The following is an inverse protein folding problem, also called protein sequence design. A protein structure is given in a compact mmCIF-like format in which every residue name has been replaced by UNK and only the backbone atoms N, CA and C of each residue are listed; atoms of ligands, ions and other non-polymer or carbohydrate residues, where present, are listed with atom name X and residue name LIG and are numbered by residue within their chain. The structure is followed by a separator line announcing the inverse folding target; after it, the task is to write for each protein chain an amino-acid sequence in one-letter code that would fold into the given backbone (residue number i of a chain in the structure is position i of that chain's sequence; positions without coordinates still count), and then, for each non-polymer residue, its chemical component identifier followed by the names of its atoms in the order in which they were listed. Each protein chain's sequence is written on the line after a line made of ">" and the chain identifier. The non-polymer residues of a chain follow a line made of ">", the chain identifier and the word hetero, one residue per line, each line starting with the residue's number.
data_IF_891736485555
#
_entry.id   IF_891736485555
#
_cell.length_a   1.000
_cell.length_b   1.000
_cell.length_c   1.000
_cell.angle_alpha   90.00
_cell.angle_beta   90.00
_cell.angle_gamma   90.00
#
_symmetry.space_group_name_H-M   'P 1'
#
loop_
_entity.id
_entity.type
_entity.pdbx_description
1 polymer ?
#
# COMPACT_ATOMS: atom_id res chain seq x y z
N UNK A 1 -12.24 -34.52 -56.76
CA UNK A 1 -11.12 -33.67 -56.47
C UNK A 1 -11.48 -33.34 -54.71
N UNK A 2 -11.29 -33.51 -53.83
CA UNK A 2 -11.06 -33.23 -52.49
C UNK A 2 -10.71 -31.70 -52.15
N UNK A 3 -10.94 -30.87 -51.84
CA UNK A 3 -11.18 -29.25 -51.21
C UNK A 3 -9.82 -29.02 -50.91
N UNK A 4 -8.65 -28.03 -51.40
CA UNK A 4 -7.20 -27.65 -50.54
C UNK A 4 -7.73 -27.57 -49.34
N UNK A 5 -7.26 -27.83 -48.05
CA UNK A 5 -6.79 -27.26 -47.09
C UNK A 5 -6.01 -25.87 -47.26
N UNK A 6 -6.58 -24.73 -46.76
CA UNK A 6 -5.92 -23.39 -46.94
C UNK A 6 -5.13 -23.39 -45.78
N UNK A 7 -3.80 -23.75 -45.82
CA UNK A 7 -3.03 -23.61 -44.48
C UNK A 7 -2.73 -21.80 -44.31
N UNK A 8 -3.25 -21.32 -43.35
CA UNK A 8 -2.84 -19.96 -42.85
C UNK A 8 -0.93 -19.53 -42.70
N UNK A 9 -1.52 -18.55 -43.33
CA UNK A 9 0.14 -18.09 -43.67
C UNK A 9 0.84 -18.09 -42.18
N UNK A 10 2.15 -17.92 -42.32
CA UNK A 10 3.37 -18.28 -41.32
C UNK A 10 3.29 -17.36 -39.98
N UNK A 11 3.23 -16.25 -41.15
CA UNK A 11 3.35 -14.39 -40.48
C UNK A 11 1.88 -14.47 -39.49
N UNK A 12 0.90 -14.82 -39.53
CA UNK A 12 0.03 -15.03 -38.71
C UNK A 12 -0.09 -15.68 -37.68
N UNK A 13 0.54 -17.25 -38.03
CA UNK A 13 0.65 -18.05 -36.34
C UNK A 13 2.06 -17.27 -35.70
N UNK A 14 3.01 -16.82 -36.46
CA UNK A 14 3.83 -16.04 -35.34
C UNK A 14 3.67 -14.86 -34.48
N UNK A 15 2.43 -14.28 -35.34
CA UNK A 15 1.88 -12.88 -34.65
C UNK A 15 0.86 -13.07 -33.60
N UNK A 16 0.30 -13.75 -33.95
CA UNK A 16 -0.18 -14.69 -32.67
C UNK A 16 0.04 -15.16 -31.66
N UNK A 17 1.39 -15.77 -31.77
CA UNK A 17 2.18 -16.22 -30.40
C UNK A 17 2.97 -15.25 -29.98
N UNK A 18 3.52 -14.20 -30.73
CA UNK A 18 3.98 -13.10 -30.05
C UNK A 18 2.63 -11.73 -29.17
N UNK A 19 1.63 -12.35 -29.38
CA UNK A 19 0.59 -11.44 -28.94
C UNK A 19 0.26 -12.22 -27.64
N UNK A 20 0.01 -13.86 -27.67
CA UNK A 20 0.22 -14.22 -26.45
C UNK A 20 1.37 -14.58 -25.48
N UNK A 21 2.92 -14.71 -25.99
CA UNK A 21 3.32 -14.82 -25.19
C UNK A 21 4.23 -13.22 -24.60
N UNK A 22 3.64 -12.35 -25.12
CA UNK A 22 4.02 -10.67 -24.88
C UNK A 22 2.42 -10.61 -23.80
N UNK A 23 1.37 -11.14 -23.99
CA UNK A 23 0.53 -11.07 -22.84
C UNK A 23 0.35 -11.72 -21.47
N UNK A 24 0.94 -13.38 -21.66
CA UNK A 24 1.79 -13.78 -20.30
C UNK A 24 2.81 -13.20 -19.76
N UNK A 25 3.98 -12.39 -20.40
CA UNK A 25 4.92 -11.70 -19.89
C UNK A 25 4.42 -10.41 -18.88
N UNK A 26 3.14 -9.83 -19.01
CA UNK A 26 2.72 -9.21 -18.72
C UNK A 26 2.03 -9.43 -17.04
N UNK A 27 1.42 -10.24 -17.03
CA UNK A 27 1.14 -10.95 -15.73
C UNK A 27 1.99 -11.13 -14.90
N UNK A 28 1.61 -10.34 -13.19
CA UNK A 28 2.83 -10.23 -12.43
C UNK A 28 2.14 -11.19 -11.36
N UNK A 29 2.27 -12.46 -10.87
CA UNK A 29 1.69 -12.58 -9.68
C UNK A 29 1.92 -12.38 -8.27
N UNK A 30 1.06 -12.29 -7.37
CA UNK A 30 1.48 -12.23 -6.03
C UNK A 30 1.62 -13.32 -5.09
N UNK A 31 2.28 -14.22 -4.77
CA UNK A 31 2.67 -15.42 -4.02
C UNK A 31 3.22 -15.43 -2.64
N UNK A 32 3.55 -14.14 -1.85
CA UNK A 32 3.59 -13.88 -0.67
C UNK A 32 3.23 -12.75 -0.29
N UNK A 33 2.48 -13.05 0.88
CA UNK A 33 2.10 -11.01 1.52
C UNK A 33 2.53 -11.28 2.99
N UNK A 34 2.71 -9.98 3.57
CA UNK A 34 3.11 -9.82 4.79
C UNK A 34 2.56 -8.25 5.06
N UNK A 35 2.46 -8.48 6.89
CA UNK A 35 2.09 -7.15 6.99
C UNK A 35 2.36 -7.13 8.91
N UNK A 36 2.35 -5.93 9.48
CA UNK A 36 2.50 -5.83 10.90
C UNK A 36 2.22 -4.24 10.41
N UNK A 37 0.80 -4.19 11.24
CA UNK A 37 -0.17 -3.20 11.47
C UNK A 37 -0.99 -2.67 12.43
N UNK A 38 -2.11 -1.50 12.84
CA UNK A 38 -2.38 -1.99 13.75
C UNK A 38 -3.31 -2.57 14.10
N UNK A 39 -4.21 -3.63 13.59
CA UNK A 39 -4.75 -4.72 13.73
C UNK A 39 -3.97 -6.12 13.97
N UNK A 40 -3.19 -6.12 13.47
CA UNK A 40 -1.78 -7.31 13.94
C UNK A 40 -0.57 -7.62 13.33
N UNK A 41 -0.19 -8.59 13.28
CA UNK A 41 1.56 -8.70 13.08
C UNK A 41 1.38 -9.58 11.64
N UNK A 42 0.47 -10.06 11.06
CA UNK A 42 0.24 -10.93 9.94
C UNK A 42 -0.43 -10.33 9.30
N UNK A 43 0.04 -10.58 7.71
CA UNK A 43 -1.36 -10.29 6.78
C UNK A 43 -2.39 -10.87 7.11
N UNK A 44 -2.45 -12.05 7.36
CA UNK A 44 -3.97 -12.76 7.80
C UNK A 44 -4.69 -11.98 9.09
N UNK A 45 -4.21 -11.44 9.92
CA UNK A 45 -4.42 -10.07 10.79
C UNK A 45 -4.67 -9.28 10.66
N UNK A 46 -4.42 -8.85 9.26
CA UNK A 46 -4.81 -7.53 8.37
C UNK A 46 -6.01 -7.83 7.54
N UNK A 47 -6.18 -8.58 7.14
CA UNK A 47 -7.70 -9.58 6.35
C UNK A 47 -8.46 -9.60 7.46
N UNK A 48 -8.19 -10.18 8.69
CA UNK A 48 -9.41 -10.39 9.56
C UNK A 48 -10.03 -9.01 10.13
N UNK A 49 -9.15 -8.38 10.36
CA UNK A 49 -8.75 -6.73 11.16
C UNK A 49 -9.91 -6.02 10.13
N UNK A 50 -9.78 -6.17 8.84
CA UNK A 50 -10.55 -5.82 7.55
C UNK A 50 -12.04 -5.86 7.63
N UNK A 51 -12.27 -7.09 7.70
CA UNK A 51 -13.67 -7.88 8.04
C UNK A 51 -14.50 -7.87 9.31
N UNK A 52 -13.71 -7.56 10.43
CA UNK A 52 -14.15 -6.92 11.52
C UNK A 52 -14.87 -5.27 11.27
N UNK A 53 -13.48 -4.37 11.07
CA UNK A 53 -14.17 -3.08 10.23
C UNK A 53 -14.15 -2.36 11.79
N UNK A 54 -13.38 -2.62 12.94
CA UNK A 54 -13.13 -2.17 13.92
C UNK A 54 -12.10 -1.26 14.02
N UNK A 55 -12.08 0.20 14.11
CA UNK A 55 -11.01 0.69 14.41
C UNK A 55 -9.82 0.91 15.57
N UNK A 56 -8.73 0.84 15.32
CA UNK A 56 -7.54 0.70 16.08
C UNK A 56 -7.11 1.96 16.53
N UNK A 57 -7.65 3.26 16.53
CA UNK A 57 -7.60 4.14 16.63
C UNK A 57 -7.36 4.59 18.48
N UNK A 58 -6.60 5.18 19.21
CA UNK A 58 -6.49 5.19 20.69
C UNK A 58 -5.37 6.51 20.98
N UNK A 59 -5.55 7.07 22.23
CA UNK A 59 -4.94 7.68 22.48
C UNK A 59 -3.28 7.47 22.87
N UNK A 60 -2.71 8.31 21.98
CA UNK A 60 -1.16 8.34 22.36
C UNK A 60 -0.66 8.85 23.72
N UNK A 61 -0.09 7.97 24.61
CA UNK A 61 0.19 8.23 25.91
C UNK A 61 1.20 9.67 26.16
N UNK A 62 2.39 9.57 25.01
CA UNK A 62 3.42 10.24 25.19
C UNK A 62 2.91 11.76 24.19
N UNK A 63 1.85 11.72 23.64
CA UNK A 63 1.62 12.90 22.32
C UNK A 63 0.34 13.98 23.77
N UNK A 64 -0.21 12.80 24.49
CA UNK A 64 -1.06 13.49 25.61
C UNK A 64 -0.36 14.25 26.22
N UNK A 65 0.80 13.55 27.11
CA UNK A 65 1.52 14.61 28.06
C UNK A 65 2.30 15.58 27.77
N UNK A 66 2.32 15.44 26.40
CA UNK A 66 3.10 17.09 25.71
C UNK A 66 1.99 17.74 25.26
N UNK A 67 0.70 17.72 25.50
CA UNK A 67 -0.29 18.49 25.58
C UNK A 67 -0.52 18.99 24.13
N UNK A 68 -0.85 17.30 22.65
CA UNK A 68 -0.45 17.99 21.65
C UNK A 68 -2.37 18.16 21.14
N UNK A 69 -2.56 19.09 20.54
CA UNK A 69 -3.84 19.52 20.14
C UNK A 69 -4.47 17.84 19.38
N UNK A 70 -3.58 17.09 18.97
CA UNK A 70 -4.20 15.60 18.35
C UNK A 70 -3.16 14.36 18.90
N UNK A 71 -3.64 14.16 20.25
CA UNK A 71 -2.97 12.99 20.99
C UNK A 71 -3.28 11.97 20.91
N UNK A 72 -3.58 11.57 19.59
CA UNK A 72 -4.55 10.12 18.69
C UNK A 72 -3.90 9.80 17.71
N UNK A 73 -3.97 8.18 17.34
CA UNK A 73 -3.36 7.66 15.92
C UNK A 73 -3.77 6.01 16.54
N UNK A 74 -3.32 5.60 15.50
CA UNK A 74 -3.38 4.11 15.09
C UNK A 74 -2.00 3.06 15.27
N UNK A 75 -1.37 3.19 16.31
CA UNK A 75 0.02 2.49 16.16
C UNK A 75 -0.04 0.89 16.26
N UNK A 76 0.89 0.69 15.21
CA UNK A 76 0.95 -0.17 15.07
C UNK A 76 1.51 -1.49 16.02
N UNK A 77 1.35 -3.04 16.19
CA UNK A 77 1.63 -3.95 17.10
C UNK A 77 3.15 -3.68 17.11
N UNK A 78 3.93 -4.48 17.86
CA UNK A 78 5.15 -4.25 18.29
C UNK A 78 5.39 -5.51 17.63
N UNK A 79 6.62 -5.04 16.19
CA UNK A 79 6.75 -6.25 15.23
C UNK A 79 7.83 -7.21 16.01
N UNK A 80 7.61 -8.45 15.15
CA UNK A 80 8.35 -9.36 15.99
C UNK A 80 10.14 -9.60 15.35
N UNK A 81 10.84 -9.72 16.15
CA UNK A 81 12.09 -10.00 15.57
C UNK A 81 12.05 -11.12 14.86
N UNK A 82 12.47 -11.09 13.55
CA UNK A 82 12.35 -12.35 12.33
C UNK A 82 13.44 -13.19 13.01
N UNK A 83 13.39 -14.52 12.31
CA UNK A 83 13.91 -15.70 12.50
C UNK A 83 15.56 -15.59 12.51
N UNK A 84 16.19 -15.82 12.97
CA UNK A 84 17.37 -15.89 12.69
C UNK A 84 18.33 -14.64 12.40
N UNK A 85 17.35 -13.60 12.98
CA UNK A 85 17.80 -12.02 13.00
C UNK A 85 18.17 -11.73 14.61
N UNK A 86 19.17 -11.08 15.26
CA UNK A 86 19.78 -10.93 16.48
C UNK A 86 18.89 -9.67 17.08
N UNK A 87 18.17 -9.86 18.23
CA UNK A 87 17.39 -8.72 18.77
C UNK A 87 18.08 -7.63 18.97
N UNK A 88 19.50 -7.87 19.18
CA UNK A 88 20.06 -6.58 19.08
C UNK A 88 20.41 -5.62 17.73
N UNK A 89 20.51 -6.33 16.84
CA UNK A 89 20.36 -5.68 15.76
C UNK A 89 18.83 -5.08 15.36
N UNK A 90 17.57 -5.64 15.18
CA UNK A 90 16.49 -5.82 15.48
C UNK A 90 16.49 -4.10 16.06
N UNK A 91 16.63 -3.72 17.47
CA UNK A 91 16.71 -3.06 18.35
C UNK A 91 17.29 -1.66 17.88
N UNK A 92 18.03 -1.72 16.96
CA UNK A 92 19.44 -1.03 16.43
C UNK A 92 18.86 0.25 15.57
N UNK A 93 17.54 -0.76 14.73
CA UNK A 93 16.95 -0.27 13.64
C UNK A 93 15.88 0.93 14.69
N UNK A 94 15.15 1.90 13.05
CA UNK A 94 13.96 2.79 13.45
C UNK A 94 13.43 2.02 12.85
N UNK A 95 12.09 2.29 13.99
CA UNK A 95 10.65 1.69 14.32
C UNK A 95 10.28 1.23 13.31
N UNK A 96 10.25 2.30 11.61
CA UNK A 96 9.71 1.57 10.31
C UNK A 96 10.49 0.82 9.75
N UNK A 97 11.78 0.88 9.87
CA UNK A 97 12.37 -0.30 9.37
C UNK A 97 12.03 -1.37 10.16
N UNK A 98 12.04 -1.55 11.63
CA UNK A 98 11.81 -2.74 12.22
C UNK A 98 10.11 -3.57 11.64
N UNK A 99 9.11 -2.61 11.27
CA UNK A 99 8.13 -2.97 10.98
C UNK A 99 8.18 -3.30 9.34
N UNK A 100 8.92 -2.21 8.22
CA UNK A 100 9.26 -3.47 7.37
C UNK A 100 10.01 -4.42 7.38
N UNK A 101 10.94 -4.82 8.14
CA UNK A 101 11.59 -5.63 8.12
C UNK A 101 10.58 -6.80 8.61
N UNK A 102 10.08 -6.86 9.03
CA UNK A 102 9.20 -7.48 9.98
C UNK A 102 8.17 -8.28 8.78
N UNK A 103 7.46 -7.26 8.47
CA UNK A 103 6.69 -7.66 7.29
C UNK A 103 6.97 -8.10 6.10
N UNK A 104 8.26 -7.72 5.48
CA UNK A 104 8.85 -7.69 4.51
C UNK A 104 10.00 -9.42 4.58
N UNK A 105 10.06 -10.00 5.60
CA UNK A 105 10.41 -11.20 5.82
C UNK A 105 8.99 -12.44 6.10
N UNK A 106 7.86 -11.93 6.72
CA UNK A 106 6.65 -12.71 6.58
C UNK A 106 6.77 -12.87 5.47
N UNK A 107 6.16 -11.87 4.09
CA UNK A 107 5.77 -11.97 2.85
C UNK A 107 6.79 -12.91 2.15
N UNK A 108 8.04 -12.84 2.17
CA UNK A 108 9.02 -13.62 1.72
C UNK A 108 9.07 -15.48 2.07
N UNK A 109 8.75 -15.44 3.38
CA UNK A 109 8.49 -17.06 3.93
C UNK A 109 7.44 -17.38 3.25
N UNK A 110 6.29 -16.42 3.28
CA UNK A 110 4.51 -16.85 2.68
C UNK A 110 4.77 -16.87 1.37
N UNK A 111 5.58 -16.34 0.24
CA UNK A 111 6.38 -17.33 -0.89
C UNK A 111 6.70 -18.70 -1.15
N UNK A 112 6.99 -18.70 -0.56
CA UNK A 112 7.92 -20.42 -0.72
C UNK A 112 9.10 -20.34 -1.43
N UNK A 113 9.58 -19.17 -1.99
CA UNK A 113 10.68 -18.43 -2.64
C UNK A 113 12.10 -19.15 -2.41
N UNK A 114 12.41 -19.88 -2.62
CA UNK A 114 13.88 -21.36 -1.83
C UNK A 114 14.71 -21.13 -3.40
N UNK A 115 15.96 -21.20 -3.53
CA UNK A 115 16.90 -21.40 -4.13
C UNK A 115 17.26 -20.44 -5.06
N UNK A 116 16.51 -19.22 -4.97
CA UNK A 116 16.24 -18.22 -6.14
C UNK A 116 17.87 -17.97 -5.70
N UNK A 117 18.57 -17.17 -7.08
CA UNK A 117 19.77 -16.72 -7.58
C UNK A 117 19.26 -15.16 -6.64
N UNK A 118 20.32 -15.08 -5.69
CA UNK A 118 20.24 -13.26 -4.94
C UNK A 118 20.41 -12.48 -5.52
N UNK A 119 21.23 -12.51 -6.31
CA UNK A 119 21.70 -11.40 -7.18
C UNK A 119 20.12 -11.08 -8.67
N UNK A 120 19.15 -11.87 -8.74
CA UNK A 120 17.85 -11.67 -9.34
C UNK A 120 17.12 -11.94 -8.52
N UNK A 121 16.91 -11.60 -7.28
CA UNK A 121 16.47 -11.33 -6.20
C UNK A 121 16.15 -9.25 -6.08
N UNK A 122 15.30 -8.65 -5.78
CA UNK A 122 15.11 -7.30 -5.59
C UNK A 122 13.95 -6.89 -4.33
N UNK A 123 14.54 -5.98 -3.97
CA UNK A 123 13.71 -5.46 -2.73
C UNK A 123 13.45 -3.79 -2.89
N UNK A 124 12.18 -3.69 -3.07
CA UNK A 124 11.60 -2.32 -3.71
C UNK A 124 11.07 -1.92 -2.22
N UNK A 125 11.03 -0.57 -1.57
CA UNK A 125 10.67 -0.10 -0.12
C UNK A 125 9.91 1.01 -0.62
N UNK A 126 8.38 1.28 -0.56
CA UNK A 126 7.62 2.16 -0.47
C UNK A 126 8.25 3.00 1.16
N UNK A 127 8.28 4.44 0.90
CA UNK A 127 8.81 5.25 2.40
C UNK A 127 8.26 6.68 2.26
N UNK A 128 7.32 7.16 3.04
CA UNK A 128 7.16 8.62 2.86
C UNK A 128 8.39 9.62 3.39
N UNK A 129 9.18 9.02 4.58
CA UNK A 129 9.54 10.28 5.13
C UNK A 129 10.92 9.56 6.22
N UNK A 130 11.19 7.95 5.87
CA UNK A 130 12.24 7.84 6.70
C UNK A 130 11.92 7.47 8.20
N UNK A 131 13.09 7.30 8.66
CA UNK A 131 13.27 7.10 10.40
C UNK A 131 13.02 8.50 11.03
N UNK A 132 11.86 8.59 11.21
CA UNK A 132 11.48 10.24 11.72
C UNK A 132 11.67 9.86 13.47
N UNK A 133 11.59 8.76 14.31
CA UNK A 133 11.22 8.61 15.57
C UNK A 133 12.69 8.82 15.81
N UNK A 134 14.09 7.82 15.17
CA UNK A 134 15.27 8.07 15.66
C UNK A 134 15.65 9.83 15.57
N UNK A 135 15.57 10.43 14.13
CA UNK A 135 15.74 11.87 14.08
C UNK A 135 15.29 12.63 14.79
N UNK A 136 14.02 13.04 14.96
CA UNK A 136 13.31 13.56 16.58
C UNK A 136 14.33 13.15 18.11
N UNK A 137 14.57 11.99 18.32
CA UNK A 137 15.15 11.85 19.13
C UNK A 137 16.49 12.02 19.37
N UNK A 138 17.30 11.81 17.99
CA UNK A 138 19.12 12.29 18.03
C UNK A 138 18.67 13.97 18.31
N UNK A 139 17.83 14.18 17.22
CA UNK A 139 18.24 15.92 17.58
C UNK A 139 17.41 16.90 19.14
N UNK A 140 17.00 16.20 19.41
CA UNK A 140 16.53 16.50 20.64
C UNK A 140 18.22 16.08 22.02
N UNK A 141 18.46 14.89 21.99
CA UNK A 141 19.96 14.75 22.74
C UNK A 141 20.82 15.76 22.50
N UNK A 142 20.79 15.82 20.59
CA UNK A 142 22.11 17.32 20.06
C UNK A 142 21.71 18.56 20.90
N UNK A 143 20.04 18.73 21.05
CA UNK A 143 20.21 20.66 21.66
C UNK A 143 20.40 20.53 23.20
N UNK A 144 20.46 19.08 23.84
CA UNK A 144 20.43 19.21 25.40
C UNK A 144 22.32 19.07 26.09
N UNK A 145 23.04 18.19 25.22
CA UNK A 145 24.04 17.77 25.40
C UNK A 145 25.14 17.70 24.56
N UNK A 146 24.85 18.40 23.11
CA UNK A 146 25.87 18.69 22.64
C UNK A 146 26.43 17.43 21.71
N UNK A 147 27.06 17.69 20.53
CA UNK A 147 27.48 16.59 19.18
C UNK A 147 27.85 15.27 20.40
N UNK A 148 28.38 15.39 21.04
CA UNK A 148 28.75 13.62 21.85
C UNK A 148 27.61 12.92 22.17
N UNK A 149 26.86 13.32 22.22
CA UNK A 149 25.27 12.84 22.77
C UNK A 149 24.74 11.76 21.81
N UNK A 150 25.11 12.54 20.53
CA UNK A 150 24.64 12.01 19.28
C UNK A 150 25.09 10.21 18.80
N UNK A 151 23.96 9.46 18.42
CA UNK A 151 24.70 8.10 18.48
C UNK A 151 25.27 7.63 16.93
N UNK A 152 26.24 7.97 16.81
CA UNK A 152 27.01 6.93 15.29
C UNK A 152 25.98 5.95 15.00
N UNK A 153 25.30 5.49 14.87
CA UNK A 153 24.24 4.66 14.48
C UNK A 153 22.61 5.57 13.55
N UNK A 154 22.99 6.75 13.79
CA UNK A 154 21.93 8.26 13.79
C UNK A 154 21.61 7.97 12.05
N UNK A 155 22.78 7.94 11.52
CA UNK A 155 22.91 7.47 9.81
C UNK A 155 22.06 6.73 9.25
N UNK A 156 22.52 5.72 9.63
CA UNK A 156 21.79 4.40 9.04
C UNK A 156 20.25 4.03 9.99
N UNK A 157 19.99 4.77 11.18
CA UNK A 157 18.54 4.45 11.47
C UNK A 157 17.69 5.62 10.87
N UNK A 158 18.11 6.51 10.28
CA UNK A 158 17.36 7.62 9.83
C UNK A 158 17.10 7.93 7.98
N UNK A 159 18.06 7.19 7.20
CA UNK A 159 17.86 6.96 6.10
C UNK A 159 16.72 6.20 5.55
N UNK A 160 15.70 6.55 4.72
CA UNK A 160 14.78 6.07 4.28
C UNK A 160 15.09 4.99 3.07
N UNK A 161 15.81 4.46 3.29
CA UNK A 161 16.68 3.11 2.20
C UNK A 161 16.86 1.71 3.40
N UNK A 162 16.72 2.33 4.74
CA UNK A 162 17.44 1.92 5.69
C UNK A 162 16.26 0.28 6.00
N UNK A 163 15.16 0.49 5.60
CA UNK A 163 14.30 -0.78 5.55
C UNK A 163 14.46 -1.97 4.49
N UNK A 164 15.21 -1.43 3.25
CA UNK A 164 15.13 -2.11 2.20
C UNK A 164 16.80 -2.67 2.39
N UNK A 165 17.95 -1.81 3.22
CA UNK A 165 18.96 -2.20 3.06
C UNK A 165 18.78 -3.58 4.08
N UNK A 166 18.28 -3.29 4.85
CA UNK A 166 18.26 -4.31 6.21
C UNK A 166 17.52 -5.66 5.73
N UNK A 167 16.44 -5.51 4.97
CA UNK A 167 15.47 -6.70 4.61
C UNK A 167 16.83 -7.71 3.55
N UNK A 168 17.01 -6.90 2.73
CA UNK A 168 18.09 -7.03 1.74
C UNK A 168 19.64 -8.09 2.48
N UNK A 169 20.12 -7.78 3.42
CA UNK A 169 21.24 -8.19 4.26
C UNK A 169 20.67 -9.56 4.98
N UNK A 170 19.33 -9.42 6.10
CA UNK A 170 18.55 -10.44 6.72
C UNK A 170 18.36 -12.05 5.61
N UNK A 171 17.79 -11.54 4.21
CA UNK A 171 17.88 -12.32 3.83
C UNK A 171 18.34 -12.87 2.52
N UNK A 172 19.82 -12.52 2.75
CA UNK A 172 20.72 -12.68 1.70
C UNK A 172 20.78 -12.09 0.00
N UNK A 173 19.60 -11.11 0.42
CA UNK A 173 19.41 -10.23 -1.05
C UNK A 173 20.37 -9.39 -1.78
N UNK A 174 21.10 -9.98 -2.84
CA UNK A 174 22.27 -8.70 -3.41
C UNK A 174 22.10 -8.44 -5.09
N UNK A 175 20.80 -8.73 -5.35
CA UNK A 175 19.99 -7.68 -6.76
C UNK A 175 19.76 -6.37 -6.23
N UNK A 176 19.02 -5.92 -7.28
CA UNK A 176 18.72 -4.19 -6.72
C UNK A 176 17.65 -4.07 -5.40
N UNK A 177 17.91 -3.34 -4.39
CA UNK A 177 17.45 -2.87 -3.19
C UNK A 177 17.37 -1.21 -3.40
N UNK A 178 15.92 -0.82 -3.89
CA UNK A 178 15.66 0.34 -4.03
C UNK A 178 14.60 1.15 -2.42
N UNK A 179 14.70 2.20 -2.48
CA UNK A 179 13.53 3.07 -2.10
C UNK A 179 12.57 3.73 -2.87
N UNK A 180 11.56 3.94 -2.89
CA UNK A 180 10.49 4.65 -3.68
C UNK A 180 9.80 5.80 -2.90
N UNK A 181 9.48 6.98 -3.28
CA UNK A 181 8.99 8.55 -2.37
C UNK A 181 8.35 9.27 -3.19
N UNK A 182 6.72 8.77 -2.73
CA UNK A 182 5.56 9.26 -3.46
C UNK A 182 4.83 9.30 -2.37
N UNK A 183 5.27 10.16 -1.04
CA UNK A 183 4.21 9.97 0.08
C UNK A 183 3.46 8.88 0.42
N UNK A 184 1.96 8.99 0.33
CA UNK A 184 1.27 8.49 0.57
C UNK A 184 0.90 7.09 -1.10
N UNK A 185 1.54 7.11 -1.57
CA UNK A 185 1.22 6.45 -3.00
C UNK A 185 2.85 5.68 -3.10
N UNK A 186 3.51 5.21 -1.86
CA UNK A 186 5.05 5.07 -2.10
C UNK A 186 4.95 3.05 -2.41
N UNK A 187 4.13 3.05 -1.58
CA UNK A 187 3.49 1.74 -1.65
C UNK A 187 3.37 0.88 -2.98
N UNK A 188 2.05 1.70 -3.43
CA UNK A 188 1.77 1.21 -4.52
C UNK A 188 2.44 1.38 -6.19
N UNK A 189 3.71 2.55 -5.74
CA UNK A 189 4.56 2.62 -6.76
C UNK A 189 5.67 1.69 -6.25
N UNK A 190 6.04 1.36 -5.21
CA UNK A 190 7.48 0.10 -5.09
C UNK A 190 6.57 -0.89 -5.93
N UNK A 191 5.40 -1.53 -6.23
CA UNK A 191 4.80 -2.46 -6.34
C UNK A 191 5.11 -2.59 -7.91
N UNK A 192 4.43 -1.40 -8.65
CA UNK A 192 4.59 -0.61 -10.28
C UNK A 192 5.95 -0.60 -10.62
N UNK A 193 7.11 -0.31 -9.84
CA UNK A 193 8.17 -0.48 -10.19
C UNK A 193 9.36 -1.81 -10.12
N UNK A 194 8.43 -2.71 -8.78
CA UNK A 194 9.18 -4.05 -8.76
C UNK A 194 8.52 -4.80 -10.38
N UNK A 195 6.91 -4.63 -10.66
CA UNK A 195 6.63 -5.18 -12.05
C UNK A 195 7.69 -4.92 -13.10
N UNK A 196 7.87 -3.57 -13.14
CA UNK A 196 9.12 -3.04 -14.33
C UNK A 196 10.36 -4.06 -14.18
N UNK A 197 10.46 -4.20 -13.55
CA UNK A 197 12.16 -5.27 -12.74
C UNK A 197 11.67 -6.69 -13.63
N UNK A 198 10.88 -7.13 -13.17
CA UNK A 198 10.35 -8.31 -13.55
C UNK A 198 10.20 -8.23 -15.33
N UNK A 199 9.00 -7.16 -15.64
CA UNK A 199 9.11 -7.41 -17.17
C UNK A 199 10.28 -6.96 -18.35
N UNK A 200 11.36 -6.30 -17.13
CA UNK A 200 12.79 -6.23 -17.87
C UNK A 200 13.13 -7.60 -18.18
N UNK A 201 12.78 -8.35 -17.08
CA UNK A 201 13.56 -9.55 -16.94
C UNK A 201 15.01 -9.38 -15.90
N UNK A 202 15.08 -8.27 -15.91
CA UNK A 202 16.62 -8.00 -15.06
C UNK A 202 16.44 -8.87 -13.42
N UNK A 203 15.31 -8.98 -12.97
CA UNK A 203 15.43 -10.13 -12.05
C UNK A 203 13.98 -11.17 -12.50
N UNK A 204 13.99 -12.09 -11.21
CA UNK A 204 12.92 -13.16 -11.67
C UNK A 204 12.01 -12.96 -10.39
N UNK A 205 12.38 -12.23 -8.92
CA UNK A 205 11.37 -12.21 -7.65
C UNK A 205 11.51 -10.95 -7.35
N UNK A 206 10.66 -10.37 -7.07
CA UNK A 206 10.83 -8.81 -6.10
C UNK A 206 9.82 -8.85 -4.96
N UNK A 207 10.61 -8.49 -4.19
CA UNK A 207 9.57 -8.49 -2.43
C UNK A 207 9.64 -6.29 -2.76
N UNK A 208 7.91 -6.21 -2.64
CA UNK A 208 7.99 -5.17 -3.08
C UNK A 208 6.81 -4.20 -1.82
N UNK A 209 6.93 -3.52 -1.19
CA UNK A 209 6.13 -2.87 -0.03
C UNK A 209 6.45 -1.79 0.22
N UNK A 210 5.56 -1.37 1.39
CA UNK A 210 5.94 -0.08 2.49
C UNK A 210 5.80 -0.39 3.41
N UNK A 211 6.52 1.17 4.18
CA UNK A 211 6.86 0.85 5.67
C UNK A 211 6.48 2.16 6.06
N UNK A 212 5.53 2.59 7.25
CA UNK A 212 6.33 3.82 8.02
C UNK A 212 6.03 4.23 9.48
N UNK A 213 6.45 5.21 10.00
CA UNK A 213 5.97 5.51 11.70
C UNK A 213 6.40 6.41 11.83
N UNK A 214 5.30 7.06 11.85
CA UNK A 214 5.64 9.01 12.31
C UNK A 214 4.54 9.45 13.58
N UNK A 215 4.21 8.58 14.37
CA UNK A 215 3.69 9.15 15.42
C UNK A 215 4.53 9.57 16.27
N UNK A 216 5.61 10.62 15.84
CA UNK A 216 5.83 11.15 16.91
C UNK A 216 5.71 12.32 17.44
N UNK A 217 5.97 13.16 18.37
CA UNK A 217 6.21 14.95 18.68
C UNK A 217 6.18 15.48 17.47
N UNK A 218 6.90 15.39 16.64
CA UNK A 218 7.20 16.62 15.66
C UNK A 218 6.48 16.69 14.75
N UNK A 219 6.71 15.58 14.29
CA UNK A 219 5.33 14.84 12.47
C UNK A 219 3.77 15.18 13.16
N UNK A 220 3.61 14.46 14.22
CA UNK A 220 2.30 15.13 14.65
C UNK A 220 1.44 16.73 15.08
N UNK A 221 2.59 17.32 15.43
CA UNK A 221 2.53 18.22 14.72
C UNK A 221 2.03 19.17 14.57
N UNK A 222 3.43 19.25 12.86
CA UNK A 222 3.46 19.46 12.04
C UNK A 222 2.14 19.09 10.71
N UNK A 223 1.49 18.11 10.99
CA UNK A 223 0.17 17.56 10.33
C UNK A 223 -1.23 17.93 11.11
N UNK A 224 -0.89 18.24 12.51
CA UNK A 224 -1.96 19.10 12.65
C UNK A 224 -2.17 20.36 12.64
N UNK A 225 -1.07 21.25 12.22
CA UNK A 225 -1.00 22.25 11.84
C UNK A 225 -0.83 23.07 10.48
N UNK A 226 -0.98 21.94 9.78
CA UNK A 226 -1.67 21.86 8.45
C UNK A 226 -3.05 21.65 7.90
N UNK A 227 -3.76 21.19 9.41
CA UNK A 227 -5.20 21.13 9.56
C UNK A 227 -5.57 19.88 8.77
N UNK A 228 -4.38 18.63 8.62
CA UNK A 228 -4.96 17.43 7.91
C UNK A 228 -5.26 16.28 8.95
N UNK A 229 -5.26 16.15 10.15
CA UNK A 229 -5.89 15.37 11.00
C UNK A 229 -6.63 15.63 11.36
N UNK A 230 -7.81 14.59 11.86
CA UNK A 230 -9.02 14.54 12.79
C UNK A 230 -8.80 15.24 13.88
N UNK A 231 -9.76 16.64 14.11
CA UNK A 231 -9.94 16.98 15.68
C UNK A 231 -10.98 16.37 16.76
N UNK A 232 -11.17 15.27 16.40
CA UNK A 232 -12.54 14.31 17.43
C UNK A 232 -11.99 13.78 17.91
N UNK A 233 -11.25 14.50 19.38
CA UNK A 233 -10.48 14.23 20.67
C UNK A 233 -11.55 13.61 21.71
N UNK A 234 -12.67 13.36 21.76
CA UNK A 234 -13.60 13.24 22.40
C UNK A 234 -13.76 11.72 22.18
N UNK A 235 -14.13 11.49 20.86
CA UNK A 235 -14.54 10.15 20.32
C UNK A 235 -13.06 9.84 19.32
N UNK A 236 -11.96 9.61 19.63
CA UNK A 236 -10.89 8.91 18.93
C UNK A 236 -11.25 7.97 17.96
N UNK A 237 -11.73 6.56 18.93
CA UNK A 237 -11.95 5.67 17.75
C UNK A 237 -12.69 5.93 16.69
N UNK A 238 -13.91 6.75 16.27
CA UNK A 238 -14.56 7.70 15.42
C UNK A 238 -14.18 8.45 14.37
N UNK A 239 -12.59 8.67 14.88
CA UNK A 239 -12.29 9.98 13.68
C UNK A 239 -11.78 9.67 12.41
N UNK A 240 -11.20 8.76 12.48
CA UNK A 240 -11.49 8.03 10.82
C UNK A 240 -12.64 7.24 10.37
N UNK A 241 -13.43 8.12 9.18
CA UNK A 241 -14.22 8.05 9.15
C UNK A 241 -14.32 7.89 7.48
N UNK A 242 -14.01 7.43 6.51
CA UNK A 242 -13.77 7.82 5.43
C UNK A 242 -15.19 7.81 4.28
N UNK A 243 -15.58 8.82 3.83
CA UNK A 243 -16.64 9.32 3.10
C UNK A 243 -17.86 9.54 3.50
N UNK A 244 -18.01 9.61 5.10
CA UNK A 244 -19.23 10.20 5.96
C UNK A 244 -18.88 11.53 6.21
N UNK A 245 -20.37 11.82 6.09
CA UNK A 245 -20.83 13.07 6.20
C UNK A 245 -19.67 13.90 7.70
N UNK A 246 -19.48 13.67 8.20
CA UNK A 246 -19.06 14.43 9.82
C UNK A 246 -17.78 14.08 10.01
N UNK A 247 -16.83 13.13 8.74
CA UNK A 247 -15.32 13.66 8.54
C UNK A 247 -14.97 14.87 8.67
N UNK A 248 -13.49 15.10 9.02
CA UNK A 248 -12.77 16.19 9.41
C UNK A 248 -11.71 16.22 9.49
N UNK A 249 -10.82 15.16 8.93
CA UNK A 249 -9.25 14.90 8.64
C UNK A 249 -9.00 13.40 8.68
N UNK A 250 -7.80 12.61 8.31
CA UNK A 250 -7.37 11.80 8.37
C UNK A 250 -6.91 11.47 9.92
N UNK A 251 -6.63 9.76 10.30
CA UNK A 251 -5.98 9.58 11.79
C UNK A 251 -4.60 9.06 10.95
N UNK A 252 -3.47 9.85 11.44
CA UNK A 252 -2.11 9.22 11.64
C UNK A 252 -1.53 7.94 11.93
N UNK A 253 -1.63 6.75 11.28
CA UNK A 253 -1.16 4.95 11.30
C UNK A 253 0.29 5.19 11.45
N UNK A 254 0.67 3.64 11.86
CA UNK A 254 2.12 3.23 11.53
C UNK A 254 1.82 1.84 11.01
N UNK A 255 2.77 1.29 10.22
CA UNK A 255 3.23 -0.09 9.81
C UNK A 255 4.04 -0.47 8.63
N UNK A 256 3.87 -1.78 8.08
CA UNK A 256 4.74 -2.10 7.53
C UNK A 256 3.99 -3.20 6.99
N UNK A 257 3.93 -3.21 5.11
CA UNK A 257 2.89 -4.05 4.32
C UNK A 257 3.99 -4.43 3.17
N UNK A 258 3.53 -5.85 2.80
CA UNK A 258 4.72 -6.43 1.69
C UNK A 258 3.96 -7.42 1.13
N UNK A 259 4.60 -7.63 -0.32
CA UNK A 259 3.84 -8.24 -1.35
C UNK A 259 5.50 -9.41 -1.91
N UNK A 260 5.33 -10.54 -2.07
CA UNK A 260 6.04 -11.00 -3.20
C UNK A 260 5.74 -11.28 -4.73
N UNK A 261 6.52 -10.99 -5.78
CA UNK A 261 5.82 -10.54 -6.94
C UNK A 261 7.03 -11.64 -7.71
N UNK A 262 6.35 -12.25 -8.63
CA UNK A 262 6.81 -12.77 -9.45
C UNK A 262 6.28 -12.76 -11.13
N UNK A 263 6.82 -13.22 -12.14
CA UNK A 263 6.00 -13.15 -13.45
C UNK A 263 4.94 -14.59 -13.36
N UNK A 264 4.14 -14.46 -13.66
CA UNK A 264 2.26 -16.03 -13.63
C UNK A 264 3.08 -16.82 -13.92
N UNK A 265 3.86 -16.93 -15.16
CA UNK A 265 4.36 -18.00 -15.48
C UNK A 265 5.53 -18.88 -15.16
N UNK A 266 6.69 -17.91 -14.38
CA UNK A 266 7.54 -18.61 -13.20
C UNK A 266 7.19 -18.99 -12.03
N UNK A 267 6.01 -18.08 -11.49
CA UNK A 267 5.26 -18.66 -10.28
C UNK A 267 4.55 -20.03 -10.54
N UNK A 268 3.84 -20.09 -11.40
CA UNK A 268 3.49 -21.45 -12.19
C UNK A 268 4.08 -22.51 -12.08
N UNK A 269 5.12 -22.36 -13.33
CA UNK A 269 6.07 -23.65 -13.23
C UNK A 269 7.31 -23.92 -11.86
N UNK A 270 6.86 -22.88 -10.75
CA UNK A 270 7.47 -23.70 -9.65
C UNK A 270 6.98 -24.23 -8.36
N UNK A 271 5.56 -24.39 -8.70
CA UNK A 271 4.29 -24.81 -8.09
C UNK A 271 4.04 -23.44 -7.15
N UNK A 272 4.47 -22.05 -7.27
CA UNK A 272 3.57 -21.69 -6.18
C UNK A 272 2.33 -21.32 -5.47
N UNK A 273 1.66 -21.19 -4.94
CA UNK A 273 0.70 -20.47 -4.82
C UNK A 273 0.79 -19.02 -5.03
N UNK A 274 -0.66 -19.01 -5.47
CA UNK A 274 -0.63 -17.46 -6.45
C UNK A 274 -2.10 -17.05 -5.14
N UNK A 275 -1.70 -15.55 -4.84
CA UNK A 275 -2.80 -15.05 -4.07
C UNK A 275 -3.23 -14.14 -4.43
N UNK A 276 -2.89 -13.46 -5.72
CA UNK A 276 -3.72 -13.12 -6.89
C UNK A 276 -2.70 -12.50 -8.01
N UNK A 277 -3.30 -12.05 -8.84
CA UNK A 277 -2.34 -11.59 -10.49
C UNK A 277 -2.42 -10.17 -10.44
N UNK A 278 -1.41 -9.08 -10.37
CA UNK A 278 -1.59 -7.87 -10.94
C UNK A 278 -1.53 -7.37 -12.73
N UNK A 279 -2.57 -6.80 -12.81
CA UNK A 279 -3.07 -7.14 -14.10
C UNK A 279 -2.24 -5.90 -14.75
N UNK A 280 -2.84 -4.61 -14.11
CA UNK A 280 -2.24 -3.35 -14.79
C UNK A 280 -2.05 -2.43 -13.49
N UNK A 281 -0.72 -1.13 -13.69
CA UNK A 281 -0.61 -0.09 -12.70
C UNK A 281 -0.61 1.51 -13.60
N UNK A 282 -1.33 2.33 -12.94
CA UNK A 282 -1.08 3.69 -13.59
C UNK A 282 -0.77 4.89 -12.79
N UNK A 283 0.29 5.69 -12.97
CA UNK A 283 0.91 6.41 -12.18
C UNK A 283 1.05 7.86 -12.98
N UNK A 284 0.50 8.93 -11.74
CA UNK A 284 0.49 10.10 -12.43
C UNK A 284 0.68 11.22 -11.47
N UNK A 285 0.95 12.40 -11.94
CA UNK A 285 1.08 13.63 -11.04
C UNK A 285 -0.06 14.82 -11.32
N UNK A 286 -0.42 15.47 -10.62
CA UNK A 286 -1.56 16.43 -10.43
C UNK A 286 -1.00 17.57 -10.82
N UNK A 287 0.58 18.16 -10.45
CA UNK A 287 1.15 19.35 -10.69
C UNK A 287 0.63 20.59 -10.31
N UNK A 288 -0.18 20.11 -9.39
CA UNK A 288 -0.98 21.41 -8.57
C UNK A 288 -0.52 21.85 -7.34
N UNK A 289 -0.93 21.44 -6.43
CA UNK A 289 -0.09 21.73 -5.05
C UNK A 289 0.52 20.89 -4.61
N UNK A 290 1.27 21.09 -3.29
CA UNK A 290 1.99 19.90 -2.29
C UNK A 290 0.90 19.29 -1.90
N UNK A 291 0.31 20.01 -1.08
CA UNK A 291 -0.87 19.15 0.07
C UNK A 291 -2.05 18.80 -0.20
N UNK A 292 -2.86 19.61 -1.28
CA UNK A 292 -4.08 19.38 -2.13
C UNK A 292 -3.87 18.77 -3.63
N UNK A 293 -5.04 17.60 -3.54
CA UNK A 293 -5.56 17.02 -4.50
C UNK A 293 -5.75 18.09 -5.99
N UNK A 294 -5.63 18.04 -7.15
CA UNK A 294 -6.32 18.68 -7.78
C UNK A 294 -7.80 18.45 -7.85
N UNK A 295 -8.77 19.80 -7.77
CA UNK A 295 -10.11 19.79 -7.68
C UNK A 295 -10.86 19.14 -8.56
N UNK A 296 -10.24 18.88 -9.42
CA UNK A 296 -10.95 18.10 -10.65
C UNK A 296 -10.33 16.63 -10.87
N UNK A 297 -9.79 16.46 -10.03
CA UNK A 297 -9.14 14.71 -9.78
C UNK A 297 -8.76 14.06 -11.23
N UNK A 298 -8.39 15.14 -12.04
CA UNK A 298 -7.17 14.68 -13.33
C UNK A 298 -6.75 13.51 -13.33
N UNK A 299 -5.75 13.83 -12.43
CA UNK A 299 -4.44 13.10 -12.54
C UNK A 299 -4.78 11.71 -12.03
N UNK A 300 -5.70 11.78 -10.67
CA UNK A 300 -6.54 10.38 -10.25
C UNK A 300 -7.11 9.75 -11.15
N UNK A 301 -7.45 10.25 -11.88
CA UNK A 301 -8.53 9.91 -12.85
C UNK A 301 -7.93 9.25 -13.83
N UNK A 302 -6.81 10.16 -14.58
CA UNK A 302 -5.69 9.10 -15.55
C UNK A 302 -5.00 8.08 -14.71
N UNK A 303 -4.78 8.10 -13.82
CA UNK A 303 -3.79 6.86 -12.98
C UNK A 303 -4.78 5.54 -12.90
N UNK A 304 -5.91 6.01 -12.72
CA UNK A 304 -7.08 4.68 -12.94
C UNK A 304 -7.01 4.18 -14.44
N UNK A 305 -7.08 5.44 -15.10
CA UNK A 305 -7.57 4.86 -16.70
C UNK A 305 -6.41 4.14 -17.21
N UNK A 306 -5.36 4.59 -17.09
CA UNK A 306 -3.83 4.24 -17.19
C UNK A 306 -3.93 2.48 -16.57
N UNK A 307 -4.59 2.30 -15.41
CA UNK A 307 -4.28 0.95 -14.68
C UNK A 307 -5.26 0.21 -15.12
N UNK A 308 -6.45 0.44 -15.94
CA UNK A 308 -7.50 -0.06 -16.72
C UNK A 308 -7.12 -0.50 -17.55
N UNK A 309 -6.49 0.43 -18.84
CA UNK A 309 -5.80 0.62 -19.83
C UNK A 309 -4.57 -0.97 -20.09
N UNK A 310 -3.94 -0.49 -19.34
CA UNK A 310 -2.96 -1.78 -19.26
C UNK A 310 -3.09 -3.42 -18.81
N UNK A 311 -4.25 -3.14 -17.39
CA UNK A 311 -4.79 -4.44 -17.49
C UNK A 311 -5.62 -5.09 -18.54
N UNK A 312 -5.97 -4.16 -19.62
CA UNK A 312 -6.82 -4.67 -20.45
C UNK A 312 -8.59 -5.03 -20.30
N UNK A 313 -8.81 -4.15 -19.37
CA UNK A 313 -9.95 -4.24 -18.62
C UNK A 313 -10.98 -3.26 -18.78
N UNK A 314 -12.35 -3.20 -18.93
CA UNK A 314 -13.06 -2.16 -19.11
C UNK A 314 -13.88 -1.86 -17.62
N UNK A 315 -14.15 -0.83 -17.65
CA UNK A 315 -14.37 -0.31 -16.41
C UNK A 315 -16.05 -0.83 -15.60
N UNK A 316 -16.55 -1.61 -16.55
CA UNK A 316 -17.70 -2.74 -16.05
C UNK A 316 -17.28 -3.79 -15.66
N UNK A 317 -16.50 -4.26 -16.07
CA UNK A 317 -15.59 -5.48 -14.96
C UNK A 317 -15.00 -5.15 -14.06
N UNK A 318 -15.19 -3.82 -13.36
CA UNK A 318 -14.33 -3.76 -12.02
C UNK A 318 -15.49 -4.34 -10.55
N UNK A 319 -15.32 -5.45 -10.13
CA UNK A 319 -15.99 -5.67 -9.13
C UNK A 319 -15.73 -4.87 -7.77
N UNK A 320 -15.05 -4.45 -7.48
CA UNK A 320 -14.89 -3.38 -6.28
C UNK A 320 -13.42 -2.63 -6.49
N UNK A 321 -13.77 -1.59 -5.65
CA UNK A 321 -12.79 -0.47 -5.60
C UNK A 321 -12.38 -0.43 -4.18
N UNK A 322 -11.06 -0.81 -3.63
CA UNK A 322 -10.57 -0.36 -2.64
C UNK A 322 -9.71 1.10 -2.71
N UNK A 323 -10.75 2.06 -1.93
CA UNK A 323 -10.38 3.54 -2.38
C UNK A 323 -8.92 4.08 -1.34
N UNK A 324 -8.82 5.25 -1.58
CA UNK A 324 -7.63 6.22 -0.64
C UNK A 324 -8.39 6.50 0.41
N UNK A 325 -9.41 7.26 0.27
CA UNK A 325 -9.98 6.99 1.42
C UNK A 325 -9.79 7.72 2.63
N UNK A 326 -9.25 8.62 2.82
CA UNK A 326 -8.42 9.33 3.72
C UNK A 326 -9.19 9.70 5.21
N UNK A 327 -10.47 10.07 5.37
CA UNK A 327 -11.62 10.26 6.23
C UNK A 327 -10.95 12.35 5.89
N UNK A 328 -10.64 12.81 4.83
CA UNK A 328 -10.40 14.26 5.01
C UNK A 328 -11.43 14.73 4.03
N UNK A 329 -12.07 16.09 4.09
CA UNK A 329 -13.44 16.65 3.26
C UNK A 329 -12.67 16.48 1.68
N UNK A 330 -11.35 16.69 1.92
CA UNK A 330 -10.70 17.47 -0.01
C UNK A 330 -10.48 16.09 -0.62
N UNK A 331 -9.60 15.03 0.14
CA UNK A 331 -10.13 14.34 -0.62
C UNK A 331 -11.00 13.36 -1.27
N UNK A 332 -12.04 12.67 0.00
CA UNK A 332 -12.88 11.94 -0.02
C UNK A 332 -13.81 12.47 -1.28
N UNK A 333 -13.63 13.64 -1.29
CA UNK A 333 -15.02 14.05 -2.50
C UNK A 333 -14.47 14.02 -3.70
N UNK A 334 -12.96 14.61 -3.86
CA UNK A 334 -12.71 14.27 -5.18
C UNK A 334 -12.48 13.16 -5.47
N UNK A 335 -11.90 12.37 -4.64
CA UNK A 335 -11.61 10.37 -4.94
C UNK A 335 -13.05 9.91 -5.12
N UNK A 336 -14.38 10.15 -5.10
CA UNK A 336 -15.71 9.34 -4.99
C UNK A 336 -16.34 10.18 -6.38
N UNK A 337 -15.75 11.51 -6.41
CA UNK A 337 -16.19 12.01 -7.74
C UNK A 337 -15.18 11.59 -9.23
N UNK A 338 -14.35 11.52 -9.00
CA UNK A 338 -13.61 10.80 -10.26
C UNK A 338 -13.58 9.11 -10.16
N UNK A 339 -14.04 8.65 -8.86
CA UNK A 339 -14.86 6.75 -9.27
C UNK A 339 -15.73 6.99 -9.76
N UNK A 340 -16.94 7.41 -9.57
CA UNK A 340 -18.24 8.25 -10.22
C UNK A 340 -18.18 8.52 -11.50
N UNK A 341 -17.18 9.07 -12.25
CA UNK A 341 -16.74 9.58 -13.58
C UNK A 341 -16.15 8.65 -14.31
N UNK A 342 -15.59 7.42 -13.97
CA UNK A 342 -14.69 6.34 -13.96
C UNK A 342 -15.86 5.24 -14.55
N UNK A 343 -16.91 4.94 -13.65
CA UNK A 343 -18.18 3.56 -13.65
C UNK A 343 -18.56 4.43 -13.70
N UNK A 344 -19.42 5.13 -14.73
CA UNK A 344 -20.39 5.72 -15.27
C UNK A 344 -21.77 4.87 -15.32
N UNK A 345 -22.01 3.24 -15.88
CA UNK A 345 -22.11 2.41 -16.39
C UNK A 345 -22.68 1.74 -14.84
N UNK A 346 -22.04 1.48 -13.84
CA UNK A 346 -21.80 0.89 -12.90
C UNK A 346 -21.09 1.33 -11.77
N UNK A 347 -21.94 1.60 -10.16
CA UNK A 347 -21.24 1.57 -9.10
C UNK A 347 -20.43 0.45 -8.81
N UNK A 348 -19.33 0.04 -8.51
CA UNK A 348 -18.65 -0.49 -7.88
C UNK A 348 -18.58 -0.58 -6.41
N UNK A 349 -18.78 -1.45 -5.42
CA UNK A 349 -18.84 -1.28 -3.87
C UNK A 349 -17.28 -0.80 -3.83
N UNK A 350 -17.17 0.29 -2.49
CA UNK A 350 -16.27 1.09 -2.33
C UNK A 350 -15.77 0.57 -1.25
N UNK A 351 -14.56 -0.03 -0.60
CA UNK A 351 -14.15 -0.17 0.98
C UNK A 351 -13.07 0.56 0.91
N UNK A 352 -12.54 0.99 2.32
CA UNK A 352 -11.86 2.04 2.76
C UNK A 352 -10.81 1.62 3.95
N UNK A 353 -9.84 1.02 3.85
CA UNK A 353 -9.27 0.27 5.21
C UNK A 353 -8.94 1.33 6.07
N UNK A 354 -8.37 2.40 5.75
CA UNK A 354 -7.84 3.72 6.67
C UNK A 354 -9.27 4.08 8.25
N UNK A 355 -10.46 3.29 7.56
CA UNK A 355 -10.98 3.43 8.81
C UNK A 355 -10.76 2.61 10.09
N UNK A 356 -10.10 1.65 9.88
CA UNK A 356 -9.56 0.62 10.50
C UNK A 356 -8.20 0.55 11.10
N UNK A 357 -7.22 1.37 10.30
CA UNK A 357 -5.53 1.36 10.21
C UNK A 357 -5.77 2.66 10.19
N UNK A 358 -6.03 2.97 10.38
CA UNK A 358 -5.37 4.90 10.19
C UNK A 358 -4.77 5.37 8.80
N UNK A 359 -3.94 6.04 8.74
CA UNK A 359 -3.38 6.92 7.34
C UNK A 359 -1.47 5.99 7.94
N UNK A 360 -1.51 4.56 7.42
CA UNK A 360 -0.21 4.73 7.66
C UNK A 360 0.60 4.98 6.58
N UNK A 361 0.47 6.27 5.90
CA UNK A 361 1.46 6.70 4.82
C UNK A 361 2.15 5.89 3.76
N UNK A 362 3.38 5.82 3.55
CA UNK A 362 4.16 5.11 2.75
C UNK A 362 3.87 3.10 2.81
N UNK A 363 2.61 3.17 3.77
CA UNK A 363 3.36 1.73 4.37
C UNK A 363 1.46 1.17 3.72
N UNK A 364 0.41 2.01 3.87
CA UNK A 364 -0.94 2.52 3.60
C UNK A 364 -1.39 1.32 2.02
N UNK A 365 -0.58 1.75 0.76
CA UNK A 365 -0.88 1.44 -0.41
C UNK A 365 -0.80 -0.19 -0.73
N UNK A 366 0.09 -0.82 0.07
CA UNK A 366 0.62 -2.34 0.08
C UNK A 366 -0.50 -2.96 0.84
N UNK A 367 -0.83 -2.12 2.16
CA UNK A 367 -1.57 -3.07 2.97
C UNK A 367 -3.07 -3.20 1.98
N UNK A 368 -3.36 -2.05 1.68
CA UNK A 368 -4.93 -2.35 0.89
C UNK A 368 -4.53 -2.92 -0.67
N UNK A 369 -4.07 -3.42 -1.23
CA UNK A 369 -3.39 -4.25 -2.01
C UNK A 369 -3.79 -6.20 -1.56
N UNK A 370 -2.99 -6.11 -0.22
CA UNK A 370 -3.35 -6.89 0.00
C UNK A 370 -4.57 -7.24 0.69
N UNK A 371 -5.70 -6.28 0.83
CA UNK A 371 -7.13 -6.70 1.49
C UNK A 371 -7.64 -6.58 0.21
N UNK A 372 -7.45 -5.77 -1.07
CA UNK A 372 -8.38 -5.83 -2.66
C UNK A 372 -7.97 -7.67 -2.93
N UNK A 373 -6.34 -8.10 -2.66
CA UNK A 373 -6.16 -9.42 -3.06
C UNK A 373 -7.38 -10.60 -2.47
N UNK A 374 -7.69 -10.59 -1.51
CA UNK A 374 -8.16 -11.35 -0.20
C UNK A 374 -9.50 -11.20 -0.45
N UNK A 375 -9.78 -9.89 -1.00
CA UNK A 375 -11.31 -9.48 -1.22
C UNK A 375 -11.87 -10.49 -2.62
N UNK A 376 -10.98 -10.24 -3.83
CA UNK A 376 -11.13 -11.21 -4.85
C UNK A 376 -10.74 -12.50 -4.52
N UNK A 377 -10.36 -13.07 -3.90
CA UNK A 377 -9.80 -14.43 -3.27
C UNK A 377 -11.02 -14.93 -2.78
N UNK A 378 -11.66 -14.04 -1.92
CA UNK A 378 -12.68 -15.45 -0.92
C UNK A 378 -13.97 -14.42 -1.61
N UNK A 379 -14.36 -13.58 -2.60
CA UNK A 379 -15.43 -12.96 -3.09
C UNK A 379 -16.04 -12.34 -1.95
N UNK A 380 -15.73 -11.62 -1.23
CA UNK A 380 -16.03 -10.74 0.10
C UNK A 380 -15.76 -9.59 -0.05
N UNK A 381 -16.26 -8.30 -0.01
CA UNK A 381 -15.39 -6.82 0.49
C UNK A 381 -16.11 -6.59 1.75
N UNK A 382 -15.03 -6.11 2.69
CA UNK A 382 -14.75 -5.27 4.13
C UNK A 382 -15.83 -4.20 3.95
N UNK A 383 -16.74 -3.88 5.27
CA UNK A 383 -16.80 -2.96 5.39
C UNK A 383 -16.04 -2.09 5.57
N UNK A 384 -16.43 -0.46 5.68
CA UNK A 384 -15.67 0.95 6.00
C UNK A 384 -16.27 0.72 7.47
N UNK A 385 -15.19 0.97 8.38
CA UNK A 385 -15.52 1.37 9.45
C UNK A 385 -15.84 3.03 9.85
N UNK A 386 -16.62 3.13 10.95
CA UNK A 386 -17.34 4.05 11.68
C UNK A 386 -18.03 5.39 10.35
N UNK A 387 -18.56 4.61 9.34
CA UNK A 387 -19.32 5.31 7.99
C UNK A 387 -20.65 4.86 8.78
N UNK A 388 -21.50 5.94 8.97
CA UNK A 388 -22.85 6.15 9.70
C UNK A 388 -23.60 7.40 8.03
N UNK A 389 -23.52 8.00 7.74
CA UNK A 389 -23.98 8.91 6.47
C UNK A 389 -23.08 8.82 5.73
N UNK A 390 -23.38 8.84 4.19
CA UNK A 390 -22.44 9.14 3.09
C UNK A 390 -22.96 10.46 2.49
N UNK A 391 -21.61 11.46 2.29
CA UNK A 391 -21.79 12.64 2.56
C UNK A 391 -22.24 12.69 0.83
N UNK A 392 -23.45 13.37 0.60
CA UNK A 392 -23.99 13.71 -0.83
C UNK A 392 -22.96 14.37 -1.98
N UNK A 393 -21.85 14.67 -1.10
CA UNK A 393 -20.87 14.92 -2.25
C UNK A 393 -19.88 14.06 -2.92
N UNK A 394 -19.93 12.80 -1.68
CA UNK A 394 -19.32 11.71 -2.20
C UNK A 394 -19.97 10.26 -2.92
N UNK A 395 -20.72 10.61 -4.33
CA UNK A 395 -21.41 9.76 -4.99
C UNK A 395 -20.87 8.24 -5.23
N UNK A 396 -20.41 7.63 -4.48
CA UNK A 396 -19.94 6.06 -4.39
C UNK A 396 -20.84 4.86 -3.08
N UNK A 397 -20.72 4.04 -3.83
CA UNK A 397 -21.51 2.76 -2.85
C UNK A 397 -20.65 2.41 -2.22
N UNK A 398 -20.52 2.99 -0.72
CA UNK A 398 -19.90 2.52 0.34
C UNK A 398 -20.54 1.50 0.82
N UNK A 399 -19.32 0.32 1.06
CA UNK A 399 -19.81 -0.57 1.93
C UNK A 399 -19.54 -0.32 3.47
N UNK A 400 -20.82 -0.81 4.30
CA UNK A 400 -21.21 -0.44 5.23
C UNK A 400 -22.05 -1.37 6.18
N UNK A 401 -21.45 -1.35 7.62
CA UNK A 401 -22.10 -2.36 8.49
C UNK A 401 -21.35 -4.10 8.29
N UNK A 402 -21.95 -4.87 7.31
CA UNK A 402 -21.75 -6.09 7.21
C UNK A 402 -20.95 -5.91 5.81
N UNK A 403 -20.24 -7.06 5.85
CA UNK A 403 -19.09 -7.39 4.82
C UNK A 403 -20.36 -7.87 3.67
N UNK A 404 -20.00 -7.65 2.49
CA UNK A 404 -20.70 -7.55 0.94
C UNK A 404 -19.91 -8.96 0.29
N UNK A 405 -20.80 -9.56 -0.03
CA UNK A 405 -20.44 -10.11 -1.44
C UNK A 405 -20.20 -9.42 -2.58
N UNK A 406 -18.93 -10.01 -3.17
CA UNK A 406 -18.40 -9.89 -4.57
C UNK A 406 -18.94 -10.29 -5.25
N UNK A 407 -19.14 -10.19 -6.78
CA UNK A 407 -19.40 -10.95 -7.80
C UNK A 407 -17.98 -10.71 -8.26
N UNK A 408 -17.67 -12.46 -8.96
CA UNK A 408 -16.09 -12.14 -9.57
C UNK A 408 -15.86 -11.15 -10.63
N UNK A 409 -14.51 -10.88 -10.61
CA UNK A 409 -14.12 -9.33 -11.90
C UNK A 409 -13.48 -9.11 -10.90
N UNK A 410 -11.93 -8.40 -11.42
CA UNK A 410 -10.75 -7.70 -10.87
C UNK A 410 -11.42 -6.39 -10.37
N UNK A 411 -10.90 -6.09 -9.48
CA UNK A 411 -10.69 -5.10 -8.68
C UNK A 411 -9.69 -4.26 -8.60
N UNK A 412 -10.14 -2.70 -8.26
CA UNK A 412 -8.98 -1.64 -7.99
C UNK A 412 -8.64 -1.23 -6.60
N UNK A 413 -7.38 -0.71 -6.97
CA UNK A 413 -6.94 -0.26 -5.33
C UNK A 413 -6.12 0.91 -6.20
N UNK A 414 -6.54 2.26 -5.26
CA UNK A 414 -5.87 3.61 -5.71
C UNK A 414 -5.30 3.53 -4.48
N UNK A 415 -4.49 4.84 -4.61
CA UNK A 415 -3.43 5.57 -3.58
C UNK A 415 -3.21 7.13 -3.82
N UNK A 416 -3.36 8.02 -3.55
CA UNK A 416 -3.19 9.42 -3.97
C UNK A 416 -2.45 10.05 -2.48
N UNK A 417 -1.49 10.71 -2.96
CA UNK A 417 -0.19 10.87 -1.93
C UNK A 417 -0.06 13.03 -2.44
N UNK A 418 0.01 13.70 -1.77
CA UNK A 418 0.84 14.79 -1.23
C UNK A 418 1.45 14.99 -2.06
N UNK A 419 1.74 16.21 -2.79
CA UNK A 419 2.84 16.42 -4.03
C UNK A 419 2.82 16.13 -5.28
N UNK A 420 0.33 15.55 -4.93
CA UNK A 420 -0.25 15.22 -6.31
C UNK A 420 0.42 13.97 -6.99
N UNK A 421 0.82 13.06 -6.10
CA UNK A 421 1.59 11.52 -6.39
C UNK A 421 0.02 10.83 -6.66
N UNK A 422 -0.73 10.09 -7.86
CA UNK A 422 -1.80 9.07 -8.12
C UNK A 422 -0.62 8.06 -8.57
N UNK A 423 -1.45 6.80 -7.85
CA UNK A 423 -1.12 5.18 -8.31
C UNK A 423 -2.43 4.52 -8.07
N UNK A 424 -2.56 3.92 -9.07
CA UNK A 424 -3.33 2.78 -9.02
C UNK A 424 -3.00 1.87 -9.75
N UNK A 425 -3.92 0.41 -8.78
CA UNK A 425 -3.51 -1.21 -9.33
C UNK A 425 -4.64 -1.58 -10.22
N UNK A 426 -4.81 -2.75 -10.59
CA UNK A 426 -6.02 -3.55 -11.01
C UNK A 426 -5.54 -5.13 -10.91
N UNK A 427 -6.37 -5.77 -9.85
CA UNK A 427 -5.97 -7.19 -9.71
C UNK A 427 -6.80 -8.46 -9.46
N UNK A 428 -6.95 -9.32 -10.00
CA UNK A 428 -8.01 -9.99 -10.28
C UNK A 428 -7.12 -11.50 -8.97
#
# INVERSE_FOLDING_TARGET
>A
MPPRKSSRPLHDVRESLRTSEMADSHRISITGMGAVTPVGATASDLWAGALRAQPTTQIIPHLQASGHSVPFGSPAVSPQVPEGMSAKNFRRMDRFAQLGVSAGVEAYHDSGVSGADPTRVAVVVGNAVGGRAASDRESAQYAVAGPSAVSPLMPTMTMPNAAAAMIAIHLGISGPAHTVATTCASGLDAIGYGMTLLRSGRVDVVLAGGCESTLTPVTMAAFAALNALSTRREDPSGASRPFDRDRDGFVMGEGGAFVVLEREKDAVARGARIWGTVLGYGSTTDAFHLTQPHPGGVGAEAAIRQALAEAGVGSDEISHVNSHGTSTPLNDKVEAQVIHRVFTNHSPPVTALKGVTGHMLGASGTAEVIVTVRSVSEGIVPPVANHSLTDPECPVDVVTGDSRQLRPGPALTNSFGFGGHNAALVVV
#
